data_IF_704898180598
#
_entry.id   IF_704898180598
#
_cell.length_a   1.000
_cell.length_b   1.000
_cell.length_c   1.000
_cell.angle_alpha   90.00
_cell.angle_beta   90.00
_cell.angle_gamma   90.00
#
_symmetry.space_group_name_H-M   'P 1'
#
loop_
_entity.id
_entity.type
_entity.pdbx_description
1 polymer ?
#
# COMPACT_ATOMS: atom_id res chain seq x y z
N UNK A 1 19.14 2.98 2.42
CA UNK A 1 18.09 2.10 3.09
C UNK A 1 16.52 2.35 2.54
N UNK A 2 15.62 1.79 2.62
CA UNK A 2 14.05 1.75 1.90
C UNK A 2 13.70 2.09 2.86
N UNK A 3 12.42 3.06 2.44
CA UNK A 3 11.19 3.04 3.72
C UNK A 3 9.97 2.51 3.20
N UNK A 4 9.69 1.82 3.73
CA UNK A 4 7.92 1.26 3.81
C UNK A 4 7.13 1.93 4.41
N UNK A 5 5.96 2.56 4.00
CA UNK A 5 4.95 3.60 4.13
C UNK A 5 3.81 2.69 4.82
N UNK A 6 3.07 2.33 5.71
CA UNK A 6 2.08 1.91 6.73
C UNK A 6 0.98 2.51 6.61
N UNK A 7 -0.09 2.37 5.69
CA UNK A 7 -1.04 2.98 5.79
C UNK A 7 -2.28 2.64 6.58
N UNK A 8 -2.23 3.34 7.41
CA UNK A 8 -3.49 2.87 8.82
C UNK A 8 -5.06 3.29 8.26
N UNK A 9 -5.89 2.30 8.74
CA UNK A 9 -7.39 2.42 8.42
C UNK A 9 -8.10 1.67 9.72
N UNK A 10 -8.65 2.45 10.05
CA UNK A 10 -8.72 2.46 11.48
C UNK A 10 -7.95 1.67 12.60
N UNK A 11 -7.95 0.45 13.30
CA UNK A 11 -6.80 -0.20 13.89
C UNK A 11 -5.97 -1.34 13.25
N UNK A 12 -6.09 -0.96 12.14
CA UNK A 12 -5.11 -1.91 10.99
C UNK A 12 -4.06 -1.10 10.03
N UNK A 13 -3.02 -1.92 9.72
CA UNK A 13 -2.02 -1.32 9.48
C UNK A 13 -1.86 -2.16 7.58
N UNK A 14 -1.81 -1.59 6.60
CA UNK A 14 -1.29 -2.01 5.62
C UNK A 14 -0.25 -1.84 4.75
N UNK A 15 -0.01 -2.46 4.50
CA UNK A 15 1.58 -2.35 3.23
C UNK A 15 2.01 -3.51 2.28
N UNK A 16 2.94 -2.72 1.03
CA UNK A 16 3.19 -4.13 0.16
C UNK A 16 4.65 -3.74 0.30
N UNK A 17 5.41 -4.95 0.32
CA UNK A 17 6.89 -4.67 0.12
C UNK A 17 7.11 -5.90 -0.49
N UNK A 18 8.06 -6.22 -1.50
CA UNK A 18 9.15 -7.01 -1.87
C UNK A 18 10.42 -7.37 -1.33
N UNK A 19 10.40 -8.66 -0.34
CA UNK A 19 11.47 -8.66 0.66
C UNK A 19 12.38 -9.80 -0.57
N UNK A 20 13.79 -9.62 -0.80
CA UNK A 20 14.57 -10.07 -1.57
C UNK A 20 14.74 -11.45 -0.50
N UNK A 21 14.94 -11.02 0.75
CA UNK A 21 15.45 -12.19 1.64
C UNK A 21 14.33 -12.84 2.20
N UNK A 22 14.33 -14.23 1.66
CA UNK A 22 13.49 -15.36 2.17
C UNK A 22 13.03 -15.04 3.57
N UNK A 23 14.13 -15.29 4.43
CA UNK A 23 13.92 -15.22 5.86
C UNK A 23 13.01 -13.85 6.77
N UNK A 24 13.15 -12.87 6.25
CA UNK A 24 12.47 -12.32 6.22
C UNK A 24 11.21 -12.15 5.74
N UNK A 25 10.76 -12.70 5.48
CA UNK A 25 9.39 -12.95 4.37
C UNK A 25 8.63 -13.91 4.98
N UNK A 26 9.16 -14.81 5.36
CA UNK A 26 8.84 -16.11 6.08
C UNK A 26 8.81 -15.66 8.19
N UNK A 27 9.72 -14.97 8.31
CA UNK A 27 9.26 -14.31 9.63
C UNK A 27 8.01 -12.97 9.64
N UNK A 28 7.75 -12.60 8.49
CA UNK A 28 6.42 -11.62 8.97
C UNK A 28 5.08 -12.33 7.72
N UNK A 29 5.59 -13.17 7.73
CA UNK A 29 4.41 -14.35 6.87
C UNK A 29 3.06 -14.38 8.06
N UNK A 30 3.09 -14.44 8.88
CA UNK A 30 1.96 -13.94 9.94
C UNK A 30 0.69 -13.20 9.63
N UNK A 31 1.46 -12.05 8.96
CA UNK A 31 0.68 -10.91 8.82
C UNK A 31 0.59 -10.74 7.16
N UNK A 32 1.26 -11.35 6.39
CA UNK A 32 0.90 -11.50 5.16
C UNK A 32 -0.52 -12.35 4.82
N UNK A 33 -1.74 -11.26 3.85
CA UNK A 33 -2.78 -11.64 3.39
C UNK A 33 -2.08 -11.93 1.73
N UNK A 34 -2.68 -13.41 1.64
CA UNK A 34 -2.65 -13.78 -0.05
C UNK A 34 -3.02 -13.91 -1.38
N UNK A 35 -4.10 -13.46 -0.57
CA UNK A 35 -5.94 -12.87 -1.31
C UNK A 35 -5.69 -11.48 -2.05
N UNK A 36 -4.91 -10.68 -0.73
CA UNK A 36 -5.22 -9.23 -1.45
C UNK A 36 -3.47 -8.67 -2.08
N UNK A 37 -2.58 -9.98 -1.58
CA UNK A 37 -1.05 -10.00 -1.63
C UNK A 37 -0.48 -8.42 -0.99
N UNK A 38 -0.67 -8.11 0.31
CA UNK A 38 -0.19 -7.30 1.36
C UNK A 38 -0.28 -7.86 2.81
N UNK A 39 0.79 -7.03 3.09
CA UNK A 39 0.43 -7.09 4.91
C UNK A 39 -0.22 -6.36 5.51
N UNK A 40 -1.27 -6.95 6.41
CA UNK A 40 -2.09 -6.56 7.00
C UNK A 40 -1.62 -6.60 8.49
N UNK A 41 -1.13 -5.92 9.49
CA UNK A 41 -1.35 -5.93 10.76
C UNK A 41 -2.01 -5.06 11.87
N UNK A 42 -2.70 -5.72 13.04
CA UNK A 42 -3.22 -5.39 13.64
C UNK A 42 -2.59 -4.23 14.90
N UNK A 43 -3.33 -2.94 15.10
CA UNK A 43 -2.73 -1.75 15.75
C UNK A 43 -1.98 -2.24 17.24
N UNK A 44 -2.42 -3.45 17.85
CA UNK A 44 -1.43 -4.28 19.21
C UNK A 44 -0.24 -5.06 18.21
N UNK A 45 -0.08 -5.47 17.46
CA UNK A 45 1.01 -6.40 16.99
C UNK A 45 1.89 -5.05 16.42
N UNK A 46 2.26 -3.65 16.09
CA UNK A 46 2.66 -2.78 15.04
C UNK A 46 3.95 -2.68 15.89
N UNK A 47 4.21 -2.72 17.12
CA UNK A 47 5.52 -2.68 17.98
C UNK A 47 6.68 -3.57 17.83
N UNK A 48 5.80 -5.26 17.46
CA UNK A 48 6.87 -6.38 17.23
C UNK A 48 7.06 -5.80 15.58
N UNK A 49 6.10 -5.70 14.77
CA UNK A 49 6.38 -5.60 13.28
C UNK A 49 7.52 -4.38 13.04
N UNK A 50 7.45 -3.90 13.86
CA UNK A 50 8.12 -2.26 13.67
C UNK A 50 9.74 -2.70 14.02
N UNK A 51 10.28 -3.13 15.08
CA UNK A 51 11.13 -3.87 15.04
C UNK A 51 11.92 -4.69 14.31
N UNK A 52 11.10 -5.98 14.09
CA UNK A 52 11.13 -6.89 13.34
C UNK A 52 11.83 -6.11 11.96
N UNK A 53 11.04 -5.24 11.34
CA UNK A 53 11.35 -4.30 10.17
C UNK A 53 12.67 -3.48 10.24
N UNK A 54 12.46 -2.72 11.45
CA UNK A 54 13.95 -2.04 11.66
C UNK A 54 15.36 -2.98 12.05
N UNK A 55 15.36 -3.99 12.58
CA UNK A 55 16.22 -5.01 12.95
C UNK A 55 16.91 -5.61 11.24
N UNK A 56 16.08 -5.59 10.30
CA UNK A 56 16.16 -5.99 8.99
C UNK A 56 17.25 -4.65 8.20
N UNK A 57 16.68 -3.52 8.83
CA UNK A 57 17.42 -2.39 8.04
C UNK A 57 16.05 -1.49 7.36
N UNK A 58 15.01 -1.82 7.44
CA UNK A 58 14.11 -1.15 7.14
C UNK A 58 13.60 -0.06 7.93
N UNK A 59 13.14 0.95 7.02
CA UNK A 59 12.41 2.69 8.12
C UNK A 59 11.02 2.02 7.48
N UNK A 60 10.04 2.81 8.37
CA UNK A 60 8.68 3.42 8.39
C UNK A 60 8.10 4.39 8.26
N UNK A 61 7.31 4.54 7.04
CA UNK A 61 6.96 6.13 7.60
C UNK A 61 5.05 5.43 7.65
N UNK A 62 4.70 6.04 9.01
CA UNK A 62 2.87 5.98 9.09
C UNK A 62 2.30 6.68 7.91
N UNK A 63 1.15 6.73 7.09
CA UNK A 63 0.59 7.15 6.30
C UNK A 63 -1.13 7.01 7.20
N UNK A 64 -1.41 8.15 7.71
CA UNK A 64 -2.71 7.99 8.38
C UNK A 64 -3.65 8.44 7.29
N UNK A 65 -5.21 7.81 7.57
CA UNK A 65 -6.12 7.87 6.34
C UNK A 65 -6.46 9.11 5.99
N UNK A 66 -6.30 10.27 6.25
CA UNK A 66 -6.22 11.94 5.68
C UNK A 66 -5.06 12.02 4.75
N UNK A 67 -4.30 11.51 4.76
CA UNK A 67 -2.97 11.17 3.88
C UNK A 67 -3.09 10.36 2.76
N UNK A 68 -4.24 9.13 2.73
CA UNK A 68 -4.43 7.79 1.68
C UNK A 68 -4.41 8.71 0.31
N UNK A 69 -5.16 9.64 0.47
CA UNK A 69 -5.74 10.34 -1.23
C UNK A 69 -4.11 10.55 -1.84
N UNK A 70 -2.84 11.26 -0.80
CA UNK A 70 -1.68 11.44 -1.33
C UNK A 70 -0.73 10.20 -2.37
N UNK A 71 -1.31 9.03 -1.94
CA UNK A 71 -0.59 8.16 -2.23
C UNK A 71 -1.65 7.27 -3.38
N UNK A 72 -3.33 7.94 -4.07
CA UNK A 72 -3.77 7.19 -4.59
C UNK A 72 -3.84 8.16 -6.11
N UNK A 73 -3.71 6.71 -6.99
CA UNK A 73 -3.93 7.23 -8.47
C UNK A 73 -5.25 6.60 -9.42
N UNK A 74 -6.08 7.07 -9.76
CA UNK A 74 -7.55 6.84 -10.45
C UNK A 74 -7.01 6.02 -11.45
N UNK A 75 -7.69 5.06 -12.02
CA UNK A 75 -7.54 4.93 -13.11
C UNK A 75 -9.32 3.95 -14.10
N UNK A 76 -8.74 4.23 -15.47
CA UNK A 76 -10.20 3.50 -16.11
C UNK A 76 -10.29 1.90 -16.03
N UNK A 77 -10.94 1.51 -15.55
CA UNK A 77 -10.87 -0.05 -14.87
C UNK A 77 -10.51 -1.32 -16.42
N UNK A 78 -11.04 -0.69 -17.56
CA UNK A 78 -10.71 -1.84 -18.47
C UNK A 78 -8.94 -1.45 -19.42
N UNK A 79 -8.56 -0.90 -19.31
CA UNK A 79 -6.70 -0.48 -19.43
C UNK A 79 -6.15 -1.90 -18.99
N UNK A 80 -4.91 -1.86 -19.51
CA UNK A 80 -3.92 -2.96 -19.15
C UNK A 80 -3.35 -2.71 -17.98
N UNK A 81 -3.20 -2.54 -16.82
CA UNK A 81 -2.36 -2.20 -15.88
C UNK A 81 -2.10 -3.07 -14.38
N UNK A 82 -2.04 -4.53 -14.91
CA UNK A 82 -1.41 -5.46 -14.19
C UNK A 82 -0.14 -5.25 -13.40
N UNK A 83 0.98 -4.45 -13.79
CA UNK A 83 2.04 -3.96 -13.82
C UNK A 83 1.55 -2.93 -12.64
N UNK A 84 0.78 -1.98 -12.60
CA UNK A 84 0.38 -1.25 -11.52
C UNK A 84 -0.32 -1.78 -10.76
N UNK A 85 -1.03 -2.87 -10.57
CA UNK A 85 -1.23 -3.42 -9.36
C UNK A 85 -0.35 -4.27 -8.47
N UNK A 86 0.64 -4.51 -9.16
CA UNK A 86 1.90 -4.92 -8.33
C UNK A 86 2.45 -4.28 -7.63
N UNK A 87 2.20 -2.77 -7.60
CA UNK A 87 2.57 -1.73 -6.98
C UNK A 87 1.76 -1.00 -5.27
N UNK A 88 0.41 -1.22 -5.55
CA UNK A 88 -1.16 -1.02 -5.22
C UNK A 88 -1.25 -1.61 -4.15
N UNK A 89 -1.07 -1.11 -2.58
CA UNK A 89 -1.73 -1.67 -1.27
C UNK A 89 -2.96 -1.95 -1.53
N UNK A 90 -3.50 -1.36 -1.45
CA UNK A 90 -5.23 -1.67 -1.82
C UNK A 90 -5.77 -0.91 -3.35
N UNK A 91 -6.83 -1.74 -3.59
CA UNK A 91 -7.65 -1.12 -4.81
C UNK A 91 -9.41 -1.14 -4.52
N UNK A 92 -10.00 -0.20 -4.99
CA UNK A 92 -11.15 0.28 -4.60
C UNK A 92 -11.85 0.65 -5.99
N UNK A 93 -12.85 -0.25 -5.56
CA UNK A 93 -13.67 0.06 -7.72
C UNK A 93 -14.63 0.86 -7.49
N UNK A 94 -15.22 1.77 -8.43
CA UNK A 94 -16.49 2.44 -8.52
C UNK A 94 -16.38 2.58 -9.71
N UNK A 95 -17.96 1.97 -10.45
CA UNK A 95 -18.29 2.11 -11.79
C UNK A 95 -17.55 1.40 -12.62
N UNK A 96 -16.96 2.82 -13.69
CA UNK A 96 -15.90 2.07 -14.51
C UNK A 96 -14.47 2.53 -14.12
N UNK A 97 -14.25 2.98 -13.02
CA UNK A 97 -12.80 3.58 -12.40
C UNK A 97 -12.08 2.95 -11.14
N UNK A 98 -11.07 2.77 -11.07
CA UNK A 98 -10.72 2.05 -9.67
C UNK A 98 -9.56 3.25 -9.43
N UNK A 99 -9.43 3.23 -7.61
CA UNK A 99 -8.67 4.18 -7.14
C UNK A 99 -7.34 2.70 -6.67
N UNK A 100 -5.80 3.00 -6.88
CA UNK A 100 -4.92 2.42 -6.86
C UNK A 100 -4.34 3.59 -5.29
N UNK A 101 -4.14 2.26 -4.36
CA UNK A 101 -3.69 3.25 -3.68
C UNK A 101 -2.11 2.88 -3.50
N UNK A 102 -1.14 3.18 -4.30
CA UNK A 102 0.20 3.00 -4.39
C UNK A 102 0.98 3.10 -3.30
N UNK A 103 2.08 1.70 -3.03
CA UNK A 103 2.77 1.79 -1.88
C UNK A 103 3.78 2.96 -1.14
N UNK A 104 4.40 3.41 -2.46
CA UNK A 104 5.23 4.92 -1.95
C UNK A 104 4.86 6.01 -3.37
N UNK A 105 5.42 6.82 -3.26
CA UNK A 105 5.06 8.41 -3.94
C UNK A 105 5.83 7.52 -5.53
N UNK A 106 6.80 7.01 -5.38
CA UNK A 106 7.35 6.80 -7.22
C UNK A 106 6.96 6.02 -7.55
N UNK A 107 5.83 4.81 -6.99
CA UNK A 107 5.11 4.53 -7.50
C UNK A 107 3.73 4.76 -8.25
N UNK A 108 3.41 5.85 -7.16
CA UNK A 108 2.38 7.32 -7.61
C UNK A 108 2.52 7.86 -9.41
N UNK A 109 3.74 8.37 -8.40
CA UNK A 109 4.63 9.01 -9.99
C UNK A 109 4.21 8.05 -11.22
N UNK A 110 4.86 7.05 -11.17
CA UNK A 110 5.07 6.24 -12.23
C UNK A 110 4.02 5.54 -13.03
N UNK A 111 2.08 5.29 -11.80
CA UNK A 111 1.00 5.00 -12.75
C UNK A 111 0.12 5.95 -12.72
N UNK A 112 0.47 7.50 -12.54
CA UNK A 112 0.04 8.93 -13.00
C UNK A 112 0.25 9.01 -14.55
N UNK A 113 1.07 8.25 -15.07
CA UNK A 113 1.01 8.37 -16.30
C UNK A 113 0.18 7.58 -17.34
N UNK A 114 -0.35 6.92 -16.78
CA UNK A 114 -1.86 6.19 -16.87
C UNK A 114 -2.86 6.29 -16.24
N UNK A 115 -2.93 7.75 -15.66
CA UNK A 115 -4.24 7.75 -14.65
C UNK A 115 -4.33 9.12 -14.41
N UNK A 116 -5.02 9.42 -13.33
CA UNK A 116 -5.44 10.87 -12.60
C UNK A 116 -4.85 10.73 -11.20
N UNK A 117 -5.15 12.30 -10.57
CA UNK A 117 -5.35 12.38 -8.84
C UNK A 117 -6.45 12.28 -8.87
N UNK A 118 -6.91 12.04 -7.77
CA UNK A 118 -8.39 11.59 -7.27
C UNK A 118 -8.88 13.03 -6.84
N UNK A 119 -9.90 13.40 -7.62
CA UNK A 119 -10.71 14.40 -7.47
C UNK A 119 -11.51 14.61 -5.89
N UNK A 120 -12.79 15.16 -5.79
CA UNK A 120 -13.22 15.73 -4.50
C UNK A 120 -13.91 14.28 -4.63
N UNK A 121 -14.73 13.48 -5.39
CA UNK A 121 -15.33 12.69 -5.09
C UNK A 121 -14.77 11.72 -4.64
N UNK A 122 -13.63 10.75 -5.00
CA UNK A 122 -12.67 10.11 -4.88
C UNK A 122 -12.06 10.17 -2.96
N UNK A 123 -11.49 11.55 -2.63
CA UNK A 123 -11.46 11.95 -1.73
C UNK A 123 -11.96 11.94 -0.96
N UNK A 124 -13.37 11.97 -0.91
CA UNK A 124 -14.44 11.23 0.22
C UNK A 124 -14.72 10.09 0.74
N UNK A 125 -14.26 9.56 -0.32
CA UNK A 125 -14.33 7.74 -0.46
C UNK A 125 -13.15 6.97 0.13
N UNK A 126 -11.71 7.76 -0.14
CA UNK A 126 -10.48 7.03 0.42
C UNK A 126 -10.37 7.44 2.07
#
# INVERSE_FOLDING_TARGET
MTVINLFRVGDRYFFKHYFRDRGVFEELRPYYDSLEYRFEVWEEEMEDLVKKLRFHGFNLKIVEEDQIPDYTVIIDKYVKHKDLLRNAVDVIELGDEKALVMKDMVAKEEALDRGREPDEEWRERL
#
